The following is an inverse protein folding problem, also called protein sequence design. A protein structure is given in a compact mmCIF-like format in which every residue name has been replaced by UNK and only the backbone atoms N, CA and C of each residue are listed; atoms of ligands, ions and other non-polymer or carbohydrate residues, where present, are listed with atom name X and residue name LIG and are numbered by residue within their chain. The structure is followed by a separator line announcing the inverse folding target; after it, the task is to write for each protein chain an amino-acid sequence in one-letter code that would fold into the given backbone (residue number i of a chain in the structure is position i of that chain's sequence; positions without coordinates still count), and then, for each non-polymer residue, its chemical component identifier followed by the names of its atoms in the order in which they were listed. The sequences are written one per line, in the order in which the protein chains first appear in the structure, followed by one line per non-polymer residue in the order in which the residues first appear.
data_IF_595942771927
#
_entry.id   IF_595942771927
#
_cell.length_a   1.000
_cell.length_b   1.000
_cell.length_c   1.000
_cell.angle_alpha   90.00
_cell.angle_beta   90.00
_cell.angle_gamma   90.00
#
_symmetry.space_group_name_H-M   'P 1'
#
loop_
_entity.id
_entity.type
_entity.pdbx_description
1 polymer ?
#
# COMPACT_ATOMS: atom_id res chain seq x y z
N UNK A 1 -10.71 67.27 18.58
CA UNK A 1 -9.58 66.99 18.49
C UNK A 1 -9.89 65.85 17.27
N UNK A 2 -9.01 66.20 15.72
CA UNK A 2 -9.04 65.63 14.78
C UNK A 2 -7.84 64.13 14.86
N UNK A 3 -8.50 63.12 14.35
CA UNK A 3 -7.28 62.10 14.47
C UNK A 3 -6.35 62.13 13.00
N UNK A 4 -5.05 62.29 12.75
CA UNK A 4 -3.78 62.48 12.44
C UNK A 4 -4.06 61.26 11.27
N UNK A 5 -4.25 61.61 9.76
CA UNK A 5 -4.05 61.02 8.70
C UNK A 5 -3.08 59.51 9.06
N UNK A 6 -1.86 59.83 9.11
CA UNK A 6 -0.48 59.22 9.56
C UNK A 6 -0.97 57.66 10.82
N UNK A 7 -2.09 58.14 11.36
CA UNK A 7 -1.87 56.84 12.40
C UNK A 7 -3.17 55.71 11.15
N UNK A 8 -3.75 56.12 10.59
CA UNK A 8 -4.56 55.42 9.58
C UNK A 8 -4.04 54.36 8.88
N UNK A 9 -2.80 54.78 7.90
CA UNK A 9 -2.03 53.97 7.27
C UNK A 9 -1.70 52.92 7.88
N UNK A 10 -0.53 53.19 8.97
CA UNK A 10 0.02 52.05 9.78
C UNK A 10 -0.94 50.71 10.30
N UNK A 11 -2.27 50.95 10.58
CA UNK A 11 -2.70 50.22 10.90
C UNK A 11 -3.55 49.39 9.94
N UNK A 12 -3.49 50.33 8.80
CA UNK A 12 -4.16 49.25 7.63
C UNK A 12 -2.97 48.08 6.95
N UNK A 13 -1.56 48.39 6.77
CA UNK A 13 -0.65 47.69 6.68
C UNK A 13 -0.74 46.56 7.38
N UNK A 14 -0.94 46.54 8.42
CA UNK A 14 -0.66 45.42 9.73
C UNK A 14 -1.93 44.33 9.52
N UNK A 15 -3.31 44.97 9.51
CA UNK A 15 -4.26 44.25 9.34
C UNK A 15 -4.29 43.23 8.32
N UNK A 16 -3.41 43.41 7.16
CA UNK A 16 -3.34 42.35 5.53
C UNK A 16 -2.33 41.98 5.89
N UNK A 17 -1.08 41.82 6.82
CA UNK A 17 -0.49 41.07 7.19
C UNK A 17 -0.95 39.47 7.67
N UNK A 18 -1.62 39.77 8.60
CA UNK A 18 -2.24 38.75 9.29
C UNK A 18 -3.29 37.34 8.39
N UNK A 19 -3.47 37.85 7.38
CA UNK A 19 -4.97 37.19 7.20
C UNK A 19 -4.53 36.24 5.72
N UNK A 20 -2.71 36.60 5.48
CA UNK A 20 -2.03 35.98 4.61
C UNK A 20 -1.89 34.55 4.69
N UNK A 21 -1.61 33.89 5.49
CA UNK A 21 -1.03 32.61 6.26
C UNK A 21 -2.21 31.39 7.37
N UNK A 22 -3.43 31.24 5.88
CA UNK A 22 -3.81 30.32 6.47
C UNK A 22 -4.04 29.20 5.21
N UNK A 23 -3.67 29.63 4.47
CA UNK A 23 -3.43 28.77 2.88
C UNK A 23 -3.31 27.56 3.54
N UNK A 24 -4.26 26.75 4.26
CA UNK A 24 -4.40 24.96 4.37
C UNK A 24 -4.37 24.39 3.21
N UNK A 25 -2.73 23.55 2.58
CA UNK A 25 -2.93 23.06 1.45
C UNK A 25 -3.77 22.41 1.68
N UNK A 26 -4.70 22.21 0.51
CA UNK A 26 -5.68 21.46 0.22
C UNK A 26 -4.53 19.57 -0.09
N UNK A 27 -5.61 18.51 0.80
CA UNK A 27 -5.05 17.20 1.09
C UNK A 27 -4.64 17.09 -0.37
N UNK A 28 -3.64 16.62 -0.35
CA UNK A 28 -2.97 15.87 -1.57
C UNK A 28 -4.06 15.16 -2.24
N UNK A 29 -4.15 14.79 -3.11
CA UNK A 29 -5.17 13.95 -4.20
C UNK A 29 -4.50 12.57 -3.72
N UNK A 30 -5.41 11.34 -3.14
CA UNK A 30 -4.83 9.93 -2.87
C UNK A 30 -4.17 9.51 -4.15
N UNK A 31 -2.77 9.23 -3.64
CA UNK A 31 -1.93 8.27 -5.07
C UNK A 31 -1.96 7.03 -4.69
N UNK A 32 -3.02 6.37 -5.57
CA UNK A 32 -2.94 5.04 -5.93
C UNK A 32 -1.37 4.07 -6.39
N UNK A 33 -0.76 3.44 -5.29
CA UNK A 33 0.49 3.15 -4.94
C UNK A 33 0.57 2.08 -6.37
N UNK A 34 -0.54 0.92 -6.12
CA UNK A 34 -0.37 0.25 -7.29
C UNK A 34 -2.12 -0.37 -7.85
N UNK A 35 -1.86 -1.67 -9.00
CA UNK A 35 -3.43 -1.89 -9.15
C UNK A 35 -3.22 -3.35 -8.82
N UNK A 36 -3.94 -4.08 -8.91
CA UNK A 36 -4.15 -5.31 -8.26
C UNK A 36 -5.15 -5.55 -10.35
N UNK A 37 -3.97 -6.31 -11.79
CA UNK A 37 -4.31 -6.72 -12.63
C UNK A 37 -5.20 -7.81 -12.79
N UNK A 38 -4.79 -8.89 -12.13
CA UNK A 38 -5.60 -9.95 -11.51
C UNK A 38 -5.72 -11.12 -10.17
N UNK A 39 -6.69 -11.12 -9.88
CA UNK A 39 -7.08 -11.80 -8.91
C UNK A 39 -7.98 -12.86 -8.95
N UNK A 40 -7.74 -14.38 -8.61
CA UNK A 40 -8.37 -15.36 -8.28
C UNK A 40 -8.29 -15.91 -6.79
N UNK A 41 -9.26 -16.69 -6.82
CA UNK A 41 -9.63 -16.97 -5.14
C UNK A 41 -10.68 -18.58 -5.70
N UNK A 42 -9.37 -19.86 -5.36
CA UNK A 42 -10.43 -21.47 -6.12
C UNK A 42 -10.51 -22.25 -4.38
N UNK A 43 -11.55 -22.43 -4.18
CA UNK A 43 -11.98 -23.21 -2.74
C UNK A 43 -12.02 -24.34 -3.43
N UNK A 44 -11.53 -26.00 -3.23
CA UNK A 44 -12.02 -26.96 -3.44
C UNK A 44 -12.08 -27.66 -1.82
N UNK A 45 -13.50 -27.90 -1.51
CA UNK A 45 -14.04 -28.82 -0.30
C UNK A 45 -14.09 -30.37 -0.96
N UNK A 46 -13.41 -31.40 0.24
CA UNK A 46 -13.39 -32.96 -0.44
C UNK A 46 -14.77 -33.10 0.51
N UNK A 47 -15.52 -34.27 0.54
CA UNK A 47 -16.07 -35.11 0.57
C UNK A 47 -15.92 -35.25 2.99
N UNK A 48 -14.78 -35.56 2.88
CA UNK A 48 -14.01 -36.12 4.26
C UNK A 48 -13.90 -34.70 4.85
N UNK A 49 -14.56 -33.05 4.44
CA UNK A 49 -14.56 -31.98 4.96
C UNK A 49 -12.82 -31.37 4.94
N UNK A 50 -11.67 -31.68 4.37
CA UNK A 50 -10.61 -31.13 3.85
C UNK A 50 -10.84 -30.30 2.99
N UNK A 51 -10.15 -28.90 2.56
CA UNK A 51 -9.98 -28.20 1.55
C UNK A 51 -8.75 -27.90 1.27
N UNK A 52 -8.77 -27.21 0.11
CA UNK A 52 -7.47 -26.86 -0.77
C UNK A 52 -8.36 -25.88 -1.27
N UNK A 53 -7.31 -24.73 -0.90
CA UNK A 53 -7.63 -23.32 -1.27
C UNK A 53 -6.12 -22.45 -2.72
N UNK A 54 -6.70 -22.16 -3.26
CA UNK A 54 -6.00 -21.84 -4.70
C UNK A 54 -5.90 -20.45 -4.69
N UNK A 55 -4.80 -19.40 -4.46
CA UNK A 55 -4.62 -17.78 -4.65
C UNK A 55 -4.24 -17.60 -5.58
N UNK A 56 -4.22 -16.80 -6.64
CA UNK A 56 -3.41 -16.13 -8.31
C UNK A 56 -3.90 -14.21 -7.92
N UNK A 57 -2.29 -14.15 -7.52
CA UNK A 57 -2.30 -12.22 -7.55
C UNK A 57 -1.31 -11.65 -8.04
N UNK A 58 -2.11 -11.12 -9.77
CA UNK A 58 -0.86 -10.26 -10.43
C UNK A 58 -1.14 -8.85 -9.90
N UNK A 59 -0.06 -8.43 -9.29
CA UNK A 59 0.22 -6.51 -8.73
C UNK A 59 1.03 -5.86 -9.34
N UNK A 60 0.41 -4.30 -10.11
CA UNK A 60 1.82 -3.84 -10.54
C UNK A 60 1.67 -2.60 -10.07
N UNK A 61 2.84 -2.19 -8.96
CA UNK A 61 3.14 -1.04 -8.45
C UNK A 61 3.02 -0.17 -9.72
N UNK A 62 2.61 1.15 -9.37
CA UNK A 62 2.34 2.16 -10.16
C UNK A 62 3.57 3.80 -9.71
N UNK A 63 4.25 3.57 -8.30
CA UNK A 63 4.88 4.16 -7.70
C UNK A 63 5.97 3.41 -6.80
N UNK A 64 7.22 4.34 -6.73
CA UNK A 64 7.86 3.62 -5.77
C UNK A 64 8.07 2.85 -4.59
N UNK A 65 6.74 3.78 -4.12
CA UNK A 65 6.30 3.46 -2.40
C UNK A 65 5.29 2.00 -2.71
N UNK A 66 4.63 1.75 -3.89
CA UNK A 66 4.32 0.70 -4.46
C UNK A 66 4.94 -0.62 -4.78
N UNK A 67 6.06 -0.07 -5.20
CA UNK A 67 7.31 -1.50 -5.10
C UNK A 67 7.55 -1.96 -3.71
N UNK A 68 7.16 -1.17 -2.45
CA UNK A 68 7.70 -1.92 -1.14
C UNK A 68 5.85 -2.17 -0.48
N UNK A 69 5.43 -1.42 -0.87
CA UNK A 69 4.04 -1.90 -0.70
C UNK A 69 3.95 -3.89 -1.22
N UNK A 70 4.01 -4.00 -2.68
CA UNK A 70 3.58 -5.38 -3.30
C UNK A 70 4.80 -6.15 -3.18
N UNK A 71 6.37 -5.75 -2.85
CA UNK A 71 7.32 -6.32 -3.10
C UNK A 71 7.87 -7.50 -2.15
N UNK A 72 7.08 -7.24 -0.83
CA UNK A 72 6.98 -8.58 0.18
C UNK A 72 5.38 -9.43 0.08
N UNK A 73 5.43 -10.55 0.06
CA UNK A 73 4.11 -11.26 0.01
C UNK A 73 4.26 -12.02 1.39
N UNK A 74 3.25 -11.90 2.72
CA UNK A 74 3.30 -12.75 3.81
C UNK A 74 2.29 -13.75 3.28
N UNK A 75 2.22 -14.73 3.88
CA UNK A 75 1.06 -15.61 3.58
C UNK A 75 0.99 -16.19 5.30
N UNK A 76 -0.29 -16.11 5.81
CA UNK A 76 -0.33 -16.54 6.89
C UNK A 76 -1.44 -17.92 7.17
N UNK A 77 -0.59 -19.11 7.62
CA UNK A 77 -1.26 -19.86 7.82
C UNK A 77 -0.93 -21.05 9.37
N UNK A 78 -1.76 -21.67 9.34
CA UNK A 78 -1.97 -21.91 10.83
C UNK A 78 -1.12 -23.79 10.67
N UNK A 79 0.21 -24.10 10.83
CA UNK A 79 0.97 -24.63 10.67
C UNK A 79 0.71 -25.98 11.40
N UNK A 80 -0.21 -26.19 12.36
CA UNK A 80 -0.68 -27.45 12.46
C UNK A 80 -1.47 -28.61 12.37
N UNK A 81 -2.41 -27.87 11.05
CA UNK A 81 -3.80 -28.40 10.42
C UNK A 81 -3.57 -27.71 8.92
N UNK A 82 -2.35 -26.94 8.07
CA UNK A 82 -2.25 -26.50 6.56
C UNK A 82 -1.02 -26.08 6.91
N UNK A 83 -0.57 -26.56 5.15
CA UNK A 83 0.46 -26.89 4.17
C UNK A 83 0.41 -25.82 3.34
N UNK A 84 1.14 -24.96 3.42
CA UNK A 84 1.46 -24.26 2.04
C UNK A 84 2.22 -24.66 0.83
N UNK A 85 1.70 -23.76 -0.56
CA UNK A 85 2.45 -24.60 -1.45
C UNK A 85 2.98 -23.29 -2.54
N UNK A 86 3.80 -22.60 -2.71
CA UNK A 86 3.99 -22.02 -3.41
C UNK A 86 3.97 -22.57 -5.35
N UNK A 87 3.30 -22.20 -5.95
CA UNK A 87 2.89 -23.01 -7.03
C UNK A 87 3.75 -22.22 -7.91
N UNK A 88 3.85 -21.00 -7.77
CA UNK A 88 4.27 -19.99 -8.79
C UNK A 88 4.32 -18.48 -8.06
N UNK A 89 5.64 -17.89 -8.57
CA UNK A 89 6.08 -16.63 -7.89
C UNK A 89 7.47 -16.37 -8.20
N UNK A 90 7.04 -14.55 -8.96
CA UNK A 90 7.96 -14.36 -10.40
C UNK A 90 7.36 -12.66 -10.03
N UNK A 91 8.51 -11.69 -10.78
CA UNK A 91 7.97 -10.66 -11.32
C UNK A 91 8.10 -10.59 -12.71
N UNK A 92 7.70 -9.48 -13.47
CA UNK A 92 7.69 -9.29 -15.05
C UNK A 92 8.10 -8.16 -15.08
N UNK A 93 9.15 -7.85 -15.93
CA UNK A 93 9.55 -6.44 -16.44
C UNK A 93 9.29 -5.66 -17.15
N UNK A 94 9.54 -4.43 -17.29
CA UNK A 94 8.26 -3.69 -18.49
C UNK A 94 8.73 -4.43 -20.23
N UNK A 95 9.84 -5.54 -19.97
CA UNK A 95 10.07 -5.98 -21.25
C UNK A 95 9.44 -7.10 -21.40
N UNK A 96 8.92 -7.70 -20.74
CA UNK A 96 7.72 -8.81 -20.46
C UNK A 96 8.85 -9.77 -19.93
N UNK A 97 9.75 -9.83 -19.24
CA UNK A 97 10.91 -11.08 -19.05
C UNK A 97 10.87 -11.18 -17.40
N UNK A 98 10.13 -12.63 -17.54
CA UNK A 98 9.98 -12.86 -16.45
C UNK A 98 11.49 -13.34 -15.50
N UNK A 99 11.46 -12.98 -13.91
CA UNK A 99 11.97 -12.87 -12.98
C UNK A 99 11.71 -13.83 -12.02
N UNK A 100 12.07 -14.94 -12.01
CA UNK A 100 11.24 -16.00 -10.61
C UNK A 100 12.02 -15.60 -9.51
N UNK A 101 11.00 -15.72 -8.30
CA UNK A 101 11.58 -15.69 -6.81
C UNK A 101 12.39 -16.72 -6.52
N UNK A 102 13.60 -17.20 -6.31
CA UNK A 102 14.44 -18.04 -5.99
C UNK A 102 13.85 -18.47 -4.18
N UNK A 103 14.19 -19.98 -4.45
CA UNK A 103 14.01 -20.27 -3.27
C UNK A 103 14.34 -19.80 -2.27
N UNK A 104 15.59 -19.39 -1.95
CA UNK A 104 16.22 -18.51 -0.62
C UNK A 104 15.71 -17.31 -0.17
N UNK A 105 14.53 -17.02 -1.14
CA UNK A 105 13.83 -15.73 -0.75
C UNK A 105 12.55 -15.90 -0.47
N UNK A 106 11.95 -17.39 -0.62
CA UNK A 106 10.62 -18.31 0.27
C UNK A 106 11.36 -18.60 1.31
N UNK A 107 10.64 -17.60 2.51
CA UNK A 107 10.75 -18.43 4.28
C UNK A 107 9.88 -18.63 4.93
N UNK A 108 9.55 -19.76 6.21
CA UNK A 108 8.83 -19.81 7.05
C UNK A 108 9.66 -18.84 8.36
N UNK A 109 8.47 -18.23 8.54
CA UNK A 109 8.50 -17.36 9.86
C UNK A 109 7.49 -18.09 11.07
N UNK A 110 8.04 -18.26 12.10
CA UNK A 110 6.98 -18.90 13.19
C UNK A 110 6.76 -17.88 13.78
N UNK A 111 5.64 -17.18 14.01
CA UNK A 111 5.27 -16.24 15.19
C UNK A 111 4.52 -17.73 16.14
N UNK A 112 5.08 -17.18 17.66
CA UNK A 112 4.67 -17.82 18.75
C UNK A 112 3.31 -18.11 19.16
N UNK A 113 2.61 -16.78 18.51
CA UNK A 113 1.17 -16.99 19.05
C UNK A 113 0.22 -17.29 17.71
N UNK A 114 0.04 -17.93 17.10
CA UNK A 114 -1.37 -18.37 15.97
C UNK A 114 -1.77 -19.46 16.99
N UNK A 115 -2.38 -19.55 17.91
CA UNK A 115 -3.22 -20.48 18.60
C UNK A 115 -4.72 -19.92 18.24
#
# INVERSE_FOLDING_TARGET
MKPNKTAIASAISLACLVLAVQANAAPATPQVNYQILKQSIALHVNADGSYSETVSRVSQPLTIAGVSAVGHVEIAYPANFATVKVLDAYTETVTHQRVDVVSSQIFNQSTPTAV
#
